data_IF_530286183721
#
_entry.id   IF_530286183721
#
_cell.length_a   1.000
_cell.length_b   1.000
_cell.length_c   1.000
_cell.angle_alpha   90.00
_cell.angle_beta   90.00
_cell.angle_gamma   90.00
#
_symmetry.space_group_name_H-M   'P 1'
#
loop_
_entity.id
_entity.type
_entity.pdbx_description
1 polymer ?
#
# COMPACT_ATOMS: atom_id res chain seq x y z
N UNK A 1 7.86 4.08 -12.69
CA UNK A 1 7.26 3.90 -11.34
C UNK A 1 5.68 3.16 -12.26
N UNK A 2 4.94 2.60 -11.56
CA UNK A 2 3.66 2.26 -11.93
C UNK A 2 2.81 3.65 -11.64
N UNK A 3 1.30 3.78 -12.94
CA UNK A 3 0.59 5.04 -12.61
C UNK A 3 -0.25 4.54 -11.45
N UNK A 4 -0.36 5.60 -10.60
CA UNK A 4 -1.42 5.45 -9.32
C UNK A 4 -2.74 5.13 -9.67
N UNK A 5 -2.90 5.48 -10.78
CA UNK A 5 -4.22 5.48 -11.45
C UNK A 5 -3.98 4.19 -12.47
N UNK A 6 -3.09 3.52 -12.68
CA UNK A 6 -3.50 2.28 -13.54
C UNK A 6 -4.25 1.26 -12.39
N UNK A 7 -4.79 0.66 -12.98
CA UNK A 7 -6.31 -0.80 -13.12
C UNK A 7 -5.42 -1.90 -12.46
N UNK A 8 -4.46 -2.15 -12.52
CA UNK A 8 -3.66 -2.51 -11.93
C UNK A 8 -3.27 -3.32 -10.29
N UNK A 9 -3.62 -1.83 -9.38
CA UNK A 9 -3.93 -1.84 -8.09
C UNK A 9 -5.09 -2.39 -8.01
N UNK A 10 -6.15 -2.59 -8.40
CA UNK A 10 -7.28 -3.46 -8.16
C UNK A 10 -7.33 -4.88 -7.85
N UNK A 11 -5.74 -5.59 -8.59
CA UNK A 11 -5.52 -7.03 -8.75
C UNK A 11 -4.54 -7.75 -8.13
N UNK A 12 -4.30 -6.80 -7.14
CA UNK A 12 -3.01 -7.09 -6.44
C UNK A 12 -3.50 -7.58 -5.28
N UNK A 13 -2.69 -8.40 -4.60
CA UNK A 13 -3.14 -8.99 -3.22
C UNK A 13 -2.38 -8.41 -2.13
N UNK A 14 -3.20 -8.03 -1.03
CA UNK A 14 -2.48 -7.46 0.11
C UNK A 14 -1.73 -8.87 1.03
N UNK A 15 -1.58 -9.07 2.29
CA UNK A 15 -0.89 -9.86 3.35
C UNK A 15 -1.93 -10.98 3.64
N UNK A 16 -3.27 -10.78 3.59
CA UNK A 16 -3.97 -11.34 3.79
C UNK A 16 -4.76 -12.53 2.39
N UNK A 17 -3.96 -12.59 1.30
CA UNK A 17 -3.92 -13.30 0.17
C UNK A 17 -5.37 -12.68 -0.86
N UNK A 18 -5.80 -11.49 0.04
CA UNK A 18 -7.27 -11.14 -0.69
C UNK A 18 -6.75 -9.84 -1.27
N UNK A 19 -7.18 -9.11 -2.43
CA UNK A 19 -7.25 -7.99 -2.93
C UNK A 19 -7.23 -6.40 -1.89
N UNK A 20 -6.50 -5.87 -2.54
CA UNK A 20 -6.05 -4.93 -1.66
C UNK A 20 -5.17 -3.95 -2.39
N UNK A 21 -5.80 -2.48 -2.85
CA UNK A 21 -5.13 -1.33 -3.29
C UNK A 21 -5.13 -0.12 -2.05
N UNK A 22 -3.73 -0.38 -1.69
CA UNK A 22 -3.31 0.92 -0.98
C UNK A 22 -3.43 2.23 -1.52
N UNK A 23 -3.83 2.90 -2.68
CA UNK A 23 -3.63 3.91 -3.53
C UNK A 23 -4.25 5.12 -2.79
N UNK A 24 -5.02 4.80 -1.88
CA UNK A 24 -5.86 5.96 -0.99
C UNK A 24 -5.12 6.10 0.13
N UNK A 25 -4.53 5.22 0.31
CA UNK A 25 -3.35 6.01 1.52
C UNK A 25 -2.27 6.23 1.32
N UNK A 26 -1.59 5.81 0.14
CA UNK A 26 -0.25 6.14 -0.35
C UNK A 26 -0.29 7.82 -0.90
N UNK A 27 -2.07 8.63 -1.11
CA UNK A 27 -2.02 9.72 -1.51
C UNK A 27 -2.80 10.31 -0.02
N UNK A 28 -3.03 9.65 0.83
CA UNK A 28 -3.61 10.39 1.93
C UNK A 28 -2.39 10.31 2.71
N UNK A 29 -1.25 10.20 2.89
CA UNK A 29 0.16 10.06 2.92
C UNK A 29 1.03 11.17 2.46
N UNK A 30 0.93 11.10 1.00
CA UNK A 30 1.11 12.36 0.35
C UNK A 30 0.95 13.62 0.41
N UNK A 31 -0.49 14.00 1.50
CA UNK A 31 -0.94 14.77 1.93
C UNK A 31 -0.20 15.24 3.46
N UNK A 32 -0.20 14.03 4.00
CA UNK A 32 -0.23 14.12 5.82
C UNK A 32 1.36 12.76 5.79
N UNK A 33 2.36 12.96 5.60
CA UNK A 33 3.38 12.26 5.69
C UNK A 33 3.33 11.60 7.50
N UNK A 34 2.71 12.09 8.00
CA UNK A 34 2.95 11.96 9.75
C UNK A 34 1.85 10.78 10.23
N UNK A 35 0.77 10.83 9.49
CA UNK A 35 -0.67 10.01 9.53
C UNK A 35 -0.50 8.54 10.12
N UNK A 36 -0.49 8.64 11.60
CA UNK A 36 -0.63 7.16 11.84
C UNK A 36 -1.86 6.50 11.25
N UNK A 37 -2.55 6.67 11.38
CA UNK A 37 -3.89 6.00 10.94
C UNK A 37 -3.48 5.53 9.56
N UNK A 38 -3.11 6.30 8.38
CA UNK A 38 -2.73 5.60 7.28
C UNK A 38 -1.68 4.68 7.13
N UNK A 39 -0.59 4.89 8.21
CA UNK A 39 0.89 4.19 8.30
C UNK A 39 0.28 2.65 9.08
N UNK A 40 -0.82 2.70 9.82
CA UNK A 40 -1.49 1.86 10.44
C UNK A 40 -1.82 0.78 9.91
N UNK A 41 -2.79 1.60 8.54
CA UNK A 41 -3.60 0.94 7.28
C UNK A 41 -2.73 0.04 6.77
N UNK A 42 -1.62 0.72 6.01
CA UNK A 42 -0.04 0.23 5.39
C UNK A 42 0.07 -1.76 6.40
N UNK A 43 0.20 -1.27 7.59
CA UNK A 43 0.99 -2.22 8.37
C UNK A 43 -0.43 -3.64 8.70
N UNK A 44 -1.68 -3.15 8.69
CA UNK A 44 -2.60 -4.26 9.09
C UNK A 44 -2.63 -4.78 7.93
N UNK A 45 -2.34 -4.23 6.33
CA UNK A 45 -2.94 -5.18 5.32
C UNK A 45 -2.17 -5.67 4.25
N UNK A 46 -0.68 -4.95 4.56
CA UNK A 46 0.43 -5.20 3.52
C UNK A 46 1.27 -6.41 4.05
N UNK A 47 1.24 -7.26 5.27
CA UNK A 47 1.89 -8.46 5.87
C UNK A 47 0.69 -9.05 7.03
N UNK A 48 0.17 -10.14 7.14
CA UNK A 48 0.14 -10.86 7.85
C UNK A 48 0.41 -12.37 8.11
N UNK A 49 0.94 -12.77 9.07
CA UNK A 49 1.75 -14.03 9.57
C UNK A 49 2.76 -14.39 8.80
N UNK A 50 3.68 -13.53 8.42
CA UNK A 50 4.47 -13.80 7.58
C UNK A 50 3.95 -14.42 5.92
N UNK A 51 2.85 -13.88 6.04
CA UNK A 51 2.07 -13.44 4.04
C UNK A 51 2.40 -12.20 3.85
N UNK A 52 2.93 -11.99 2.64
CA UNK A 52 2.92 -10.76 1.67
C UNK A 52 2.50 -11.16 0.64
N UNK A 53 1.72 -9.90 0.22
CA UNK A 53 1.16 -10.12 -1.71
C UNK A 53 1.61 -9.16 -2.43
N UNK A 54 1.11 -8.79 -3.77
CA UNK A 54 1.81 -7.98 -4.84
C UNK A 54 1.73 -7.06 -4.75
N UNK A 55 0.68 -6.68 -3.63
CA UNK A 55 0.45 -5.29 -3.49
C UNK A 55 1.69 -4.51 -2.46
N UNK A 56 1.90 -5.18 -1.67
CA UNK A 56 3.02 -4.88 -0.64
C UNK A 56 4.64 -5.00 -1.13
N UNK A 57 5.04 -5.91 -2.59
CA UNK A 57 6.02 -4.99 -3.46
C UNK A 57 5.66 -3.56 -3.96
N UNK A 58 4.79 -3.72 -4.33
CA UNK A 58 4.39 -2.38 -5.26
C UNK A 58 4.50 -1.00 -4.77
N UNK A 59 3.89 -0.99 -3.55
CA UNK A 59 3.58 0.12 -2.75
C UNK A 59 5.51 0.67 -2.35
N UNK A 60 6.48 -0.27 -2.40
CA UNK A 60 7.46 0.34 -1.94
C UNK A 60 8.16 1.31 -2.25
N UNK A 61 8.38 1.47 -3.69
CA UNK A 61 8.78 2.80 -4.20
C UNK A 61 7.94 4.46 -4.07
N UNK A 62 6.64 4.25 -3.44
CA UNK A 62 6.13 5.23 -3.29
C UNK A 62 6.20 5.88 -1.53
N UNK A 63 6.63 4.22 -1.00
CA UNK A 63 7.15 4.91 0.25
C UNK A 63 7.80 5.54 0.51
N UNK A 64 9.33 5.24 -0.22
CA UNK A 64 10.22 6.08 0.10
C UNK A 64 10.61 7.25 -0.43
N UNK A 65 9.48 7.34 -1.46
CA UNK A 65 9.39 8.89 -1.50
C UNK A 65 8.57 9.54 -0.77
N UNK A 66 7.87 8.98 0.09
CA UNK A 66 6.95 9.69 1.61
C UNK A 66 8.13 9.72 2.61
N UNK A 67 9.02 9.11 3.02
CA UNK A 67 10.03 8.98 4.26
C UNK A 67 11.12 9.43 4.07
#
# INVERSE_FOLDING_TARGET
MKDLEDKIWTTLNGGYKTLFNPVKIIKALEVDPSSSEAWGSIWENLHHQGDIGEASYAIVPYLIDIY
#
